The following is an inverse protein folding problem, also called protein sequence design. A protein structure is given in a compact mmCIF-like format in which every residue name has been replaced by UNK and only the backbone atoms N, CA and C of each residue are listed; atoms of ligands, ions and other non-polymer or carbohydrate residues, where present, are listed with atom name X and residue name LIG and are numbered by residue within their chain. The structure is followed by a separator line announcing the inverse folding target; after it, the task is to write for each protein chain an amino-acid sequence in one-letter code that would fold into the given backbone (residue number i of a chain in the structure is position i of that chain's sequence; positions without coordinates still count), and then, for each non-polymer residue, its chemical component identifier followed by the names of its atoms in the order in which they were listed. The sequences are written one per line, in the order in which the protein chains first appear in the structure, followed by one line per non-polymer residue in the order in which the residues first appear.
data_IF_327834598262
#
_entry.id   IF_327834598262
#
_cell.length_a   1.000
_cell.length_b   1.000
_cell.length_c   1.000
_cell.angle_alpha   90.00
_cell.angle_beta   90.00
_cell.angle_gamma   90.00
#
_symmetry.space_group_name_H-M   'P 1'
#
loop_
_entity.id
_entity.type
_entity.pdbx_description
1 polymer ?
#
# COMPACT_ATOMS: atom_id res chain seq x y z
N UNK A 1 36.26 57.49 31.36
CA UNK A 1 35.66 56.98 30.47
C UNK A 1 35.97 55.16 31.20
N UNK A 2 34.10 54.79 31.15
CA UNK A 2 33.47 53.55 31.45
C UNK A 2 32.52 53.56 30.25
N UNK A 3 32.41 52.30 29.56
CA UNK A 3 33.12 50.78 30.13
C UNK A 3 31.84 50.53 29.97
N UNK A 4 31.46 49.25 29.19
CA UNK A 4 30.44 48.38 29.29
C UNK A 4 30.30 47.04 28.59
N UNK A 5 31.33 45.95 29.04
CA UNK A 5 31.35 44.64 28.75
C UNK A 5 30.24 44.19 29.12
N UNK A 6 29.15 43.45 28.46
CA UNK A 6 28.11 42.65 28.76
C UNK A 6 28.50 40.82 28.96
N UNK A 7 28.53 40.46 29.81
CA UNK A 7 28.46 38.75 30.14
C UNK A 7 27.24 38.22 30.35
N UNK A 8 26.76 37.54 29.18
CA UNK A 8 25.41 37.02 28.93
C UNK A 8 25.82 35.64 29.74
N UNK A 9 25.75 35.50 31.03
CA UNK A 9 25.38 33.97 31.81
C UNK A 9 24.05 33.67 32.27
N UNK A 10 23.28 32.89 31.07
CA UNK A 10 22.30 31.94 31.22
C UNK A 10 22.56 31.25 32.07
N UNK A 11 21.57 31.51 33.22
CA UNK A 11 21.44 30.37 34.62
C UNK A 11 21.64 28.77 34.03
N UNK A 12 22.38 28.15 33.80
CA UNK A 12 22.51 26.28 33.60
C UNK A 12 21.29 25.92 33.35
N UNK A 13 20.56 26.43 35.11
CA UNK A 13 19.25 25.90 35.52
C UNK A 13 17.61 26.15 34.18
N UNK A 14 18.10 27.53 33.61
CA UNK A 14 17.10 27.52 32.93
C UNK A 14 17.23 26.94 31.48
N UNK A 15 18.56 26.42 31.04
CA UNK A 15 18.93 25.87 29.72
C UNK A 15 18.20 24.17 30.25
N UNK A 16 18.53 23.84 31.40
CA UNK A 16 18.24 22.51 31.38
C UNK A 16 16.60 21.79 31.70
N UNK A 17 15.99 23.03 32.50
CA UNK A 17 14.87 23.44 32.58
C UNK A 17 13.88 23.31 30.82
N UNK A 18 14.42 23.91 30.46
CA UNK A 18 13.84 24.05 28.78
C UNK A 18 13.87 23.33 28.24
N UNK A 19 15.59 21.95 28.35
CA UNK A 19 15.18 20.40 27.60
C UNK A 19 14.38 19.81 28.49
N UNK A 20 13.89 19.91 29.71
CA UNK A 20 13.17 18.75 30.17
C UNK A 20 11.61 18.93 29.86
N UNK A 21 11.48 20.62 29.48
CA UNK A 21 10.12 20.74 28.95
C UNK A 21 10.02 20.46 27.33
N UNK A 22 11.21 20.53 26.64
CA UNK A 22 10.92 19.89 25.46
C UNK A 22 10.73 18.63 25.18
N UNK A 23 11.42 17.70 25.87
CA UNK A 23 11.63 16.62 26.07
C UNK A 23 10.38 15.62 26.89
N UNK A 24 9.81 16.55 27.63
CA UNK A 24 8.68 16.25 27.96
C UNK A 24 7.34 15.67 26.79
N UNK A 25 7.30 17.25 26.38
CA UNK A 25 6.65 17.40 25.02
C UNK A 25 6.49 16.09 24.09
N UNK A 26 7.99 16.42 23.34
CA UNK A 26 8.31 15.06 22.70
C UNK A 26 7.85 13.73 22.80
N UNK A 27 8.10 13.28 23.70
CA UNK A 27 7.37 12.01 24.41
C UNK A 27 5.94 11.94 24.74
N UNK A 28 5.44 13.18 25.01
CA UNK A 28 3.89 13.21 25.27
C UNK A 28 3.03 12.84 23.71
N UNK A 29 3.80 13.82 22.55
CA UNK A 29 3.50 13.34 21.46
C UNK A 29 3.74 12.35 20.91
N UNK A 30 5.10 11.22 21.13
CA UNK A 30 5.22 10.52 20.62
C UNK A 30 4.31 8.95 21.50
N UNK A 31 4.16 8.99 22.60
CA UNK A 31 2.80 8.69 23.07
C UNK A 31 1.66 8.11 23.05
N UNK A 32 1.32 10.06 22.91
CA UNK A 32 -0.03 10.21 22.22
C UNK A 32 -0.56 9.80 20.87
N UNK A 33 0.39 9.68 19.67
CA UNK A 33 0.61 9.45 18.69
C UNK A 33 0.24 7.68 18.22
N UNK A 34 1.10 7.05 19.30
CA UNK A 34 1.19 5.78 19.24
C UNK A 34 -0.26 5.13 19.83
N UNK A 35 -0.34 5.86 20.28
CA UNK A 35 -2.07 5.60 21.40
C UNK A 35 -3.10 5.72 20.35
N UNK A 36 -3.29 6.75 20.21
CA UNK A 36 -4.03 7.55 18.41
C UNK A 36 -4.20 6.27 17.12
N UNK A 37 -2.69 6.16 16.72
CA UNK A 37 -2.76 4.87 15.96
C UNK A 37 -3.52 3.72 16.43
N UNK A 38 -3.33 3.33 17.52
CA UNK A 38 -3.95 2.16 18.43
C UNK A 38 -5.51 2.16 18.34
N UNK A 39 -6.11 3.52 18.63
CA UNK A 39 -7.25 3.24 18.86
C UNK A 39 -8.21 4.02 17.53
N UNK A 40 -7.64 4.36 16.70
CA UNK A 40 -7.88 4.78 15.43
C UNK A 40 -6.69 3.85 14.32
N UNK A 41 -7.25 3.15 14.01
CA UNK A 41 -6.22 2.05 12.69
C UNK A 41 -6.33 2.92 11.33
N UNK A 42 -6.13 3.49 11.02
CA UNK A 42 -6.44 4.14 9.80
C UNK A 42 -7.30 2.82 9.18
N UNK A 43 -8.58 3.58 8.37
CA UNK A 43 -9.34 3.15 7.32
C UNK A 43 -8.38 2.00 6.89
N UNK A 44 -8.68 0.96 6.81
CA UNK A 44 -7.34 -0.35 5.77
C UNK A 44 -7.49 0.06 4.20
N UNK A 45 -6.18 0.78 4.02
CA UNK A 45 -5.78 0.99 2.74
C UNK A 45 -5.99 -0.71 2.85
N UNK A 46 -6.12 -1.06 1.35
CA UNK A 46 -6.87 -2.60 1.01
C UNK A 46 -6.46 -3.37 1.39
N UNK A 47 -7.46 -4.51 2.03
CA UNK A 47 -6.80 -5.47 2.87
C UNK A 47 -6.01 -6.01 2.16
N UNK A 48 -4.81 -6.46 3.15
CA UNK A 48 -3.54 -6.84 2.90
C UNK A 48 -3.64 -8.13 1.76
N UNK A 49 -3.22 -7.91 1.11
CA UNK A 49 -2.81 -8.86 -0.36
C UNK A 49 -2.59 -10.28 -0.28
N UNK A 50 -2.26 -10.14 0.98
CA UNK A 50 -1.26 -11.84 1.39
C UNK A 50 -2.44 -12.86 1.90
N UNK A 51 -3.85 -12.82 2.65
CA UNK A 51 -4.42 -14.02 2.82
C UNK A 51 -5.71 -14.04 1.89
N UNK A 52 -5.93 -13.86 0.91
CA UNK A 52 -6.88 -13.71 -0.08
C UNK A 52 -6.98 -15.24 -0.48
N UNK A 53 -5.82 -15.35 -1.18
CA UNK A 53 -5.88 -17.06 -1.88
C UNK A 53 -5.59 -17.70 -0.59
N UNK A 54 -5.60 -17.71 0.70
CA UNK A 54 -5.51 -18.42 1.70
C UNK A 54 -6.99 -18.85 1.82
N UNK A 55 -7.57 -17.89 1.86
CA UNK A 55 -9.61 -17.63 2.16
C UNK A 55 -10.02 -18.82 0.93
N UNK A 56 -9.89 -18.01 -0.16
CA UNK A 56 -10.35 -18.73 -1.14
C UNK A 56 -10.17 -20.41 -1.66
N UNK A 57 -8.84 -20.95 -1.07
CA UNK A 57 -8.76 -22.36 -1.15
C UNK A 57 -9.81 -23.12 0.26
N UNK A 58 -9.73 -22.47 0.82
CA UNK A 58 -10.46 -22.89 2.34
C UNK A 58 -12.01 -23.29 1.79
N UNK A 59 -12.48 -22.07 0.99
CA UNK A 59 -13.83 -21.57 0.88
C UNK A 59 -14.33 -22.18 -0.45
N UNK A 60 -13.62 -22.77 -1.45
CA UNK A 60 -13.86 -23.32 -2.75
C UNK A 60 -13.96 -24.92 -2.83
N UNK A 61 -13.80 -25.42 -1.78
CA UNK A 61 -14.06 -26.91 -1.68
C UNK A 61 -13.35 -27.81 -2.55
N UNK A 62 -12.04 -27.26 -3.35
CA UNK A 62 -11.66 -27.85 -4.14
C UNK A 62 -10.98 -29.16 -4.01
N UNK A 63 -11.40 -29.81 -5.23
CA UNK A 63 -10.57 -31.74 -5.52
C UNK A 63 -9.36 -31.56 -5.46
N UNK A 64 -8.23 -32.55 -5.12
CA UNK A 64 -7.22 -32.84 -5.48
C UNK A 64 -6.67 -32.22 -6.24
N UNK A 65 -6.92 -32.47 -7.70
CA UNK A 65 -6.68 -32.04 -9.40
C UNK A 65 -6.84 -30.09 -9.33
N UNK A 66 -7.85 -30.23 -8.94
CA UNK A 66 -8.20 -28.49 -8.45
C UNK A 66 -7.12 -28.24 -7.77
N UNK A 67 -6.92 -28.34 -6.45
CA UNK A 67 -6.08 -28.24 -5.63
C UNK A 67 -4.55 -27.92 -6.09
N UNK A 68 -4.00 -28.40 -7.46
CA UNK A 68 -2.70 -28.15 -7.95
C UNK A 68 -3.05 -26.90 -9.13
N UNK A 69 -4.29 -26.62 -9.78
CA UNK A 69 -4.69 -25.91 -10.60
C UNK A 69 -4.37 -24.84 -9.29
N UNK A 70 -4.77 -24.79 -8.41
CA UNK A 70 -4.69 -23.32 -7.66
C UNK A 70 -3.46 -23.24 -7.17
N UNK A 71 -2.81 -23.96 -7.09
CA UNK A 71 -1.41 -23.96 -6.16
C UNK A 71 -0.42 -22.62 -7.26
N UNK A 72 -0.61 -23.71 -8.35
CA UNK A 72 0.02 -22.88 -9.58
C UNK A 72 -0.26 -21.77 -9.91
N UNK A 73 -2.09 -21.26 -10.07
CA UNK A 73 -2.56 -19.56 -9.80
C UNK A 73 -2.32 -18.99 -9.08
N UNK A 74 -1.90 -19.63 -7.66
CA UNK A 74 -1.42 -18.88 -6.43
C UNK A 74 -0.23 -18.64 -6.30
N UNK A 75 1.08 -19.40 -7.16
CA UNK A 75 1.96 -18.88 -7.24
C UNK A 75 2.70 -17.76 -8.17
N UNK A 76 2.01 -18.21 -9.55
CA UNK A 76 1.84 -16.96 -10.79
C UNK A 76 1.46 -15.62 -9.93
N UNK A 77 -0.35 -15.60 -9.18
CA UNK A 77 -0.25 -14.33 -8.70
C UNK A 77 0.70 -13.63 -7.46
N UNK A 78 1.49 -14.80 -6.52
CA UNK A 78 2.33 -13.96 -5.68
C UNK A 78 3.72 -13.21 -7.31
N UNK A 79 3.99 -13.93 -7.85
CA UNK A 79 4.80 -13.83 -8.83
C UNK A 79 4.66 -12.53 -9.37
N UNK A 80 4.14 -12.11 -10.00
CA UNK A 80 3.33 -11.23 -10.40
C UNK A 80 3.12 -9.90 -10.02
N UNK A 81 2.53 -10.22 -8.60
CA UNK A 81 2.06 -9.04 -7.95
C UNK A 81 3.65 -8.28 -7.36
N UNK A 82 4.38 -9.00 -7.21
CA UNK A 82 6.20 -8.90 -6.44
C UNK A 82 6.90 -8.04 -8.02
N UNK A 83 6.21 -8.68 -8.83
CA UNK A 83 6.98 -7.81 -10.58
C UNK A 83 6.55 -6.60 -10.68
N UNK A 84 5.18 -6.57 -10.10
CA UNK A 84 4.07 -5.29 -10.07
C UNK A 84 4.87 -4.14 -9.06
N UNK A 85 5.06 -4.41 -7.93
CA UNK A 85 5.74 -3.81 -6.78
C UNK A 85 7.03 -3.47 -7.74
N UNK A 86 8.08 -4.02 -8.11
CA UNK A 86 8.90 -4.43 -8.41
C UNK A 86 9.42 -2.81 -9.21
N UNK A 87 8.01 -3.11 -10.77
CA UNK A 87 8.28 -2.59 -12.07
C UNK A 87 7.65 -0.93 -11.54
N UNK A 88 6.76 -0.91 -10.78
CA UNK A 88 5.31 0.02 -10.56
C UNK A 88 6.09 0.84 -9.30
N UNK A 89 6.42 0.19 -8.47
CA UNK A 89 6.79 0.85 -6.62
C UNK A 89 7.34 2.07 -7.20
N UNK A 90 8.94 2.37 -7.96
CA UNK A 90 9.63 3.04 -8.11
C UNK A 90 9.30 3.86 -9.07
N UNK A 91 8.28 3.61 -10.28
CA UNK A 91 7.65 5.13 -10.80
C UNK A 91 7.20 5.64 -10.14
N UNK A 92 5.91 5.24 -9.40
CA UNK A 92 5.19 5.69 -8.32
C UNK A 92 5.81 7.14 -7.05
N UNK A 93 6.98 6.63 -6.95
CA UNK A 93 7.74 7.01 -5.99
C UNK A 93 8.59 7.97 -6.53
N UNK A 94 9.06 7.75 -7.97
CA UNK A 94 10.07 8.88 -8.34
C UNK A 94 9.37 10.19 -9.11
N UNK A 95 7.61 9.65 -9.14
CA UNK A 95 6.43 10.80 -9.73
C UNK A 95 6.53 11.46 -7.95
N UNK A 96 6.70 11.06 -6.84
CA UNK A 96 6.35 11.71 -5.54
C UNK A 96 7.34 12.78 -5.37
N UNK A 97 9.02 12.20 -5.79
CA UNK A 97 10.15 12.56 -5.67
C UNK A 97 10.35 14.09 -6.55
N UNK A 98 9.99 14.11 -7.85
CA UNK A 98 9.68 15.05 -8.50
C UNK A 98 8.81 16.30 -8.35
N UNK A 99 7.80 15.71 -7.88
CA UNK A 99 6.66 16.54 -7.22
C UNK A 99 7.29 17.50 -6.04
N UNK A 100 8.36 16.53 -5.06
CA UNK A 100 8.62 17.44 -4.29
C UNK A 100 9.68 18.57 -4.08
N UNK A 101 10.01 18.61 -5.86
CA UNK A 101 11.44 19.68 -5.71
C UNK A 101 11.38 21.36 -5.96
N UNK A 102 11.80 21.92 -5.42
CA UNK A 102 11.57 23.40 -5.84
C UNK A 102 10.72 23.81 -7.03
N UNK A 103 11.01 23.03 -8.05
CA UNK A 103 10.44 23.30 -9.17
C UNK A 103 10.36 22.06 -10.34
N UNK A 104 9.06 21.21 -9.67
CA UNK A 104 8.52 20.28 -10.25
C UNK A 104 8.75 20.24 -11.70
N UNK A 105 8.95 19.17 -12.66
CA UNK A 105 8.75 18.93 -13.93
C UNK A 105 7.98 18.07 -13.79
N UNK A 106 6.72 19.07 -14.71
CA UNK A 106 5.51 17.89 -14.79
C UNK A 106 5.55 17.21 -16.23
N UNK A 107 6.41 17.29 -17.00
CA UNK A 107 6.29 16.28 -18.28
C UNK A 107 6.99 15.30 -17.93
N UNK A 108 8.17 15.13 -16.71
CA UNK A 108 8.91 13.79 -15.70
C UNK A 108 7.42 12.88 -15.02
N UNK A 109 6.90 13.94 -14.14
CA UNK A 109 5.47 13.64 -13.52
C UNK A 109 4.54 12.64 -14.68
N UNK A 110 4.34 13.09 -15.44
CA UNK A 110 3.53 12.73 -16.45
C UNK A 110 4.04 11.19 -17.03
N UNK A 111 5.35 10.82 -17.53
CA UNK A 111 6.00 10.27 -17.80
C UNK A 111 5.95 8.74 -16.96
N UNK A 112 6.25 9.55 -15.66
CA UNK A 112 6.17 8.23 -14.68
C UNK A 112 4.69 7.87 -14.06
N UNK A 113 3.88 8.22 -14.16
CA UNK A 113 2.09 7.86 -14.24
C UNK A 113 1.75 7.20 -15.49
N UNK A 114 2.35 7.81 -16.38
CA UNK A 114 2.09 6.75 -17.69
C UNK A 114 2.59 5.60 -18.35
N UNK A 115 4.08 5.48 -17.71
CA UNK A 115 4.31 3.98 -17.56
C UNK A 115 4.22 3.29 -16.63
N UNK A 116 3.83 4.27 -15.42
CA UNK A 116 3.03 2.98 -14.22
C UNK A 116 1.63 2.44 -14.84
N UNK A 117 0.74 3.42 -15.52
CA UNK A 117 0.13 3.43 -16.10
C UNK A 117 0.05 1.50 -17.17
N UNK A 118 0.77 1.79 -17.94
CA UNK A 118 1.04 0.84 -19.18
C UNK A 118 1.47 -0.65 -18.39
N UNK A 119 2.57 -0.73 -17.85
CA UNK A 119 2.96 -1.68 -16.70
C UNK A 119 1.28 -1.85 -15.60
N UNK A 120 0.68 -1.47 -15.40
CA UNK A 120 -0.51 -2.02 -14.83
C UNK A 120 -1.06 -2.77 -15.70
N UNK A 121 -1.37 -2.22 -16.91
CA UNK A 121 -2.36 -2.89 -17.68
C UNK A 121 -1.49 -3.86 -18.48
N UNK A 122 -0.68 -4.00 -18.47
CA UNK A 122 -0.10 -5.27 -19.25
C UNK A 122 0.07 -6.17 -17.55
N UNK A 123 0.37 -5.74 -17.03
CA UNK A 123 -0.12 -6.81 -15.72
C UNK A 123 -1.90 -7.78 -15.67
N UNK A 124 -2.66 -6.42 -15.88
CA UNK A 124 -3.85 -7.10 -15.51
C UNK A 124 -4.31 -7.85 -16.41
N UNK A 125 -4.05 -7.56 -17.75
CA UNK A 125 -4.14 -8.69 -19.07
C UNK A 125 -3.09 -10.21 -18.12
N UNK A 126 -2.32 -10.21 -17.85
CA UNK A 126 -1.63 -11.19 -17.51
C UNK A 126 -2.29 -12.30 -16.48
N UNK A 127 -2.86 -11.27 -15.53
CA UNK A 127 -3.98 -11.74 -14.28
C UNK A 127 -4.98 -12.31 -14.99
N UNK A 128 -5.59 -11.79 -16.06
CA UNK A 128 -6.64 -12.06 -16.45
C UNK A 128 -6.35 -13.60 -17.20
N UNK A 129 -5.43 -13.66 -17.96
CA UNK A 129 -5.02 -14.87 -18.55
C UNK A 129 -5.00 -16.08 -17.26
N UNK A 130 -4.20 -16.44 -16.40
CA UNK A 130 -4.09 -16.71 -15.54
C UNK A 130 -5.71 -17.32 -14.85
N UNK A 131 -5.99 -16.28 -14.48
CA UNK A 131 -7.56 -16.58 -12.98
C UNK A 131 -8.50 -17.30 -14.63
N UNK A 132 -8.35 -16.65 -15.97
CA UNK A 132 -9.36 -17.16 -16.98
C UNK A 132 -8.99 -19.26 -17.07
N UNK A 133 -7.46 -19.39 -16.73
CA UNK A 133 -6.68 -21.26 -16.84
C UNK A 133 -7.54 -21.38 -15.37
N UNK A 134 -7.10 -20.89 -14.35
CA UNK A 134 -7.25 -21.44 -12.93
C UNK A 134 -9.67 -21.64 -13.10
N UNK A 135 -10.18 -20.74 -13.69
CA UNK A 135 -11.54 -20.84 -13.76
C UNK A 135 -11.61 -21.88 -14.41
N UNK A 136 -10.85 -22.03 -15.68
CA UNK A 136 -11.54 -23.34 -16.87
C UNK A 136 -11.66 -24.93 -16.07
N UNK A 137 -10.31 -24.55 -14.59
CA UNK A 137 -10.70 -26.19 -14.25
C UNK A 137 -11.84 -26.15 -12.80
N UNK A 138 -12.20 -25.10 -12.68
CA UNK A 138 -13.68 -25.00 -11.59
C UNK A 138 -15.01 -25.74 -12.23
N UNK A 139 -15.56 -26.23 -11.25
CA UNK A 139 -17.22 -26.61 -11.68
C UNK A 139 -18.01 -24.91 -11.46
N UNK A 140 -18.90 -24.84 -12.11
CA UNK A 140 -19.52 -23.63 -12.52
C UNK A 140 -20.07 -23.25 -11.40
N UNK A 141 -20.17 -24.17 -10.12
CA UNK A 141 -20.61 -23.39 -8.89
C UNK A 141 -19.41 -22.53 -7.67
N UNK A 142 -17.89 -23.33 -8.25
CA UNK A 142 -17.16 -23.25 -7.67
C UNK A 142 -16.75 -21.50 -8.40
N UNK A 143 -16.67 -21.51 -9.50
CA UNK A 143 -16.71 -20.39 -10.48
C UNK A 143 -17.64 -19.09 -10.31
N UNK A 144 -18.73 -19.22 -9.77
CA UNK A 144 -19.47 -18.49 -9.23
C UNK A 144 -19.18 -17.89 -7.78
N UNK A 145 -18.74 -18.79 -7.09
CA UNK A 145 -18.00 -18.50 -5.64
C UNK A 145 -16.89 -17.92 -5.83
N UNK A 146 -16.19 -18.01 -6.80
CA UNK A 146 -14.93 -16.97 -6.45
C UNK A 146 -15.15 -15.63 -7.25
N UNK A 147 -15.86 -15.77 -8.47
CA UNK A 147 -16.27 -14.71 -9.16
C UNK A 147 -17.25 -13.50 -8.14
N UNK A 148 -17.94 -14.08 -7.10
CA UNK A 148 -18.54 -13.25 -6.09
C UNK A 148 -17.23 -13.13 -4.76
N UNK A 149 -16.20 -13.86 -4.33
CA UNK A 149 -15.44 -13.23 -3.58
C UNK A 149 -14.46 -12.17 -3.72
N UNK A 150 -14.15 -12.62 -5.15
CA UNK A 150 -12.92 -11.91 -6.27
C UNK A 150 -13.49 -9.99 -6.48
N UNK A 151 -15.34 -9.91 -6.21
CA UNK A 151 -16.15 -8.37 -6.39
C UNK A 151 -16.17 -7.92 -4.93
N UNK A 152 -16.54 -8.74 -3.86
CA UNK A 152 -16.69 -8.22 -2.44
C UNK A 152 -15.47 -7.77 -2.00
N UNK A 153 -14.11 -8.03 -2.45
CA UNK A 153 -12.32 -7.09 -2.41
C UNK A 153 -12.64 -6.47 -3.57
N UNK A 154 -12.89 -5.70 -4.10
CA UNK A 154 -12.68 -4.43 -4.62
C UNK A 154 -12.61 -3.25 -3.84
N UNK A 155 -11.96 -2.32 -3.33
CA UNK A 155 -12.10 -1.16 -3.00
C UNK A 155 -13.32 -0.78 -3.10
N UNK A 156 -13.53 -0.16 -1.70
CA UNK A 156 -15.17 0.29 -1.44
C UNK A 156 -15.13 1.76 -2.96
N UNK A 157 -14.27 2.45 -3.25
CA UNK A 157 -14.26 3.12 -4.19
C UNK A 157 -14.32 2.88 -5.59
N UNK A 158 -14.37 1.90 -5.46
CA UNK A 158 -14.22 1.29 -7.22
C UNK A 158 -15.58 0.42 -7.24
N UNK A 159 -16.19 0.26 -6.01
CA UNK A 159 -17.73 -0.60 -6.04
C UNK A 159 -18.87 -0.13 -6.63
N UNK A 160 -18.84 1.47 -6.80
CA UNK A 160 -19.96 1.97 -7.77
C UNK A 160 -19.59 2.52 -9.02
N UNK A 161 -18.34 2.15 -9.60
CA UNK A 161 -17.88 2.13 -10.68
C UNK A 161 -18.87 0.97 -11.96
N UNK A 162 -19.54 1.91 -12.76
CA UNK A 162 -20.23 0.91 -14.03
C UNK A 162 -19.39 -0.68 -14.71
N UNK A 163 -19.79 -1.56 -14.95
CA UNK A 163 -18.81 -2.70 -15.56
C UNK A 163 -18.57 -1.98 -16.88
N UNK A 164 -17.11 -2.06 -17.06
CA UNK A 164 -16.87 -1.48 -18.41
C UNK A 164 -17.26 -3.04 -19.61
N UNK A 165 -17.88 -2.04 -19.98
CA UNK A 165 -18.78 -2.75 -21.20
C UNK A 165 -17.62 -3.29 -22.79
#
# INVERSE_FOLDING_TARGET
MAGVTVRTGWSRHRLLTGLLIVSAVLNAFFIGGALWIRLHPPPEWPPHPGNWLGELRQDLDLTPQQRTAFQQYSLAMRERNQLMRQEVGPLIANAWEEIGKPAPDHTKIDQFFDEAAERRRLFQRDITKDTLTFLSALTPAQRDKFLKMARERRPPWTRDLPPAH
#
